data_IF_076610708320
#
_entry.id   IF_076610708320
#
_cell.length_a   1.000
_cell.length_b   1.000
_cell.length_c   1.000
_cell.angle_alpha   90.00
_cell.angle_beta   90.00
_cell.angle_gamma   90.00
#
_symmetry.space_group_name_H-M   'P 1'
#
loop_
_entity.id
_entity.type
_entity.pdbx_description
1 polymer ?
#
# COMPACT_ATOMS: atom_id res chain seq x y z
N UNK A 1 34.93 -14.94 -2.26
CA UNK A 1 34.13 -15.22 -2.71
C UNK A 1 32.97 -15.42 -1.42
N UNK A 2 32.95 -15.77 -0.32
CA UNK A 2 32.59 -15.45 0.96
C UNK A 2 32.30 -14.14 1.50
N UNK A 3 33.04 -13.45 1.45
CA UNK A 3 32.84 -11.66 1.47
C UNK A 3 31.50 -11.55 0.73
N UNK A 4 31.90 -11.79 -0.70
CA UNK A 4 30.36 -10.63 -1.17
C UNK A 4 29.40 -11.50 -1.35
N UNK A 5 29.19 -12.68 -0.67
CA UNK A 5 27.71 -13.16 -0.42
C UNK A 5 26.94 -12.90 0.81
N UNK A 6 28.06 -12.67 2.06
CA UNK A 6 27.62 -12.03 2.81
C UNK A 6 27.15 -10.66 2.94
N UNK A 7 28.09 -9.85 1.93
CA UNK A 7 27.69 -8.48 2.04
C UNK A 7 26.44 -8.36 1.12
N UNK A 8 25.96 -9.74 -0.14
CA UNK A 8 24.88 -9.34 -0.46
C UNK A 8 23.42 -9.50 0.31
N UNK A 9 23.49 -10.63 1.28
CA UNK A 9 22.75 -11.01 2.14
C UNK A 9 22.52 -9.79 3.11
N UNK A 10 23.41 -9.41 3.27
CA UNK A 10 23.27 -7.97 4.63
C UNK A 10 22.66 -6.97 3.62
N UNK A 11 22.60 -6.59 2.66
CA UNK A 11 22.07 -5.28 1.77
C UNK A 11 20.75 -6.11 0.91
N UNK A 12 20.18 -7.21 1.21
CA UNK A 12 18.74 -7.87 0.89
C UNK A 12 17.79 -7.74 1.97
N UNK A 13 18.71 -8.15 3.26
CA UNK A 13 17.81 -8.09 4.23
C UNK A 13 17.86 -6.48 4.87
N UNK A 14 18.56 -5.65 4.98
CA UNK A 14 18.52 -4.54 4.90
C UNK A 14 17.36 -4.17 4.21
N UNK A 15 17.16 -4.06 2.68
CA UNK A 15 16.09 -3.57 1.86
C UNK A 15 14.94 -4.19 2.69
N UNK A 16 14.86 -5.34 2.38
CA UNK A 16 13.71 -6.18 3.54
C UNK A 16 13.18 -5.60 4.53
N UNK A 17 14.36 -5.37 5.45
CA UNK A 17 14.08 -4.44 6.53
C UNK A 17 12.54 -3.05 6.46
N UNK A 18 13.47 -2.48 5.42
CA UNK A 18 13.23 -0.89 5.11
C UNK A 18 12.13 -1.00 4.36
N UNK A 19 11.52 -1.94 3.60
CA UNK A 19 10.26 -2.03 2.71
C UNK A 19 9.02 -2.12 3.95
N UNK A 20 9.68 -3.29 4.77
CA UNK A 20 8.76 -3.49 6.05
C UNK A 20 8.29 -2.26 7.17
N UNK A 21 9.20 -1.39 7.09
CA UNK A 21 9.10 -0.27 8.02
C UNK A 21 8.39 0.56 7.25
N UNK A 22 8.85 0.82 5.93
CA UNK A 22 7.69 1.69 4.83
C UNK A 22 6.31 1.08 4.74
N UNK A 23 6.12 0.10 4.58
CA UNK A 23 4.52 -0.65 4.39
C UNK A 23 3.75 -0.58 6.18
N UNK A 24 4.59 -0.61 7.01
CA UNK A 24 3.85 -0.12 8.46
C UNK A 24 3.56 1.46 8.22
N UNK A 25 4.38 1.71 8.45
CA UNK A 25 3.82 3.61 8.62
C UNK A 25 2.90 3.49 7.55
N UNK A 26 3.22 3.13 6.11
CA UNK A 26 1.93 3.22 5.21
C UNK A 26 0.84 3.13 5.72
N UNK A 27 0.29 2.05 6.38
CA UNK A 27 -0.74 1.11 6.75
C UNK A 27 -1.29 2.05 7.65
N UNK A 28 -0.63 3.04 8.70
CA UNK A 28 -0.67 3.94 9.77
C UNK A 28 -1.65 5.29 9.10
N UNK A 29 -0.55 5.86 7.70
CA UNK A 29 -1.37 6.70 7.22
C UNK A 29 -2.55 6.76 6.33
N UNK A 30 -2.87 5.22 5.72
CA UNK A 30 -3.88 4.61 5.07
C UNK A 30 -5.35 4.54 5.92
N UNK A 31 -4.71 4.66 7.69
CA UNK A 31 -5.54 4.21 8.55
C UNK A 31 -6.36 5.85 8.54
N UNK A 32 -5.58 6.37 8.89
CA UNK A 32 -5.87 7.71 9.01
C UNK A 32 -6.80 8.65 7.80
N UNK A 33 -6.33 8.33 6.73
CA UNK A 33 -7.22 8.91 4.95
C UNK A 33 -8.11 8.41 5.19
N UNK A 34 -8.31 7.00 5.33
CA UNK A 34 -9.46 6.24 5.59
C UNK A 34 -10.63 6.93 6.34
N UNK A 35 -10.42 7.23 7.76
CA UNK A 35 -11.58 8.11 8.62
C UNK A 35 -11.80 9.12 7.75
N UNK A 36 -10.71 9.85 7.42
CA UNK A 36 -11.14 11.51 7.02
C UNK A 36 -12.02 11.28 5.98
N UNK A 37 -11.79 9.62 4.92
CA UNK A 37 -12.31 9.53 3.53
C UNK A 37 -14.27 9.05 4.01
N UNK A 38 -14.10 8.83 4.98
CA UNK A 38 -15.74 8.35 5.97
C UNK A 38 -16.06 9.60 5.98
N UNK A 39 -15.14 10.79 6.65
CA UNK A 39 -15.98 11.94 6.83
C UNK A 39 -16.94 13.10 5.54
N UNK A 40 -16.13 12.25 4.18
CA UNK A 40 -16.69 13.22 3.20
C UNK A 40 -15.43 13.81 2.95
N UNK A 41 -14.51 14.19 4.06
CA UNK A 41 -13.28 15.28 3.46
C UNK A 41 -12.42 14.62 2.18
N UNK A 42 -12.65 13.72 1.42
CA UNK A 42 -11.52 12.99 0.59
C UNK A 42 -11.05 14.13 -0.17
N UNK A 43 -11.83 14.55 -0.89
CA UNK A 43 -11.39 15.95 -1.88
C UNK A 43 -10.12 17.22 -1.62
N UNK A 44 -10.13 17.28 -0.04
CA UNK A 44 -8.61 18.07 0.44
C UNK A 44 -7.84 16.99 0.25
N UNK A 45 -7.46 15.74 0.50
CA UNK A 45 -6.54 14.51 -0.04
C UNK A 45 -6.24 13.92 -1.29
N UNK A 46 -6.63 14.11 -2.25
CA UNK A 46 -6.83 13.49 -3.80
C UNK A 46 -5.26 13.40 -4.61
N UNK A 47 -4.57 14.63 -4.15
CA UNK A 47 -3.43 14.94 -4.22
C UNK A 47 -1.84 13.68 -3.40
N UNK A 48 -2.41 13.35 -1.73
CA UNK A 48 -2.10 12.63 -1.09
C UNK A 48 -2.11 11.59 -1.54
N UNK A 49 -3.42 11.19 -1.92
CA UNK A 49 -3.79 9.84 -2.33
C UNK A 49 -3.17 8.97 -3.45
N UNK A 50 -2.66 10.10 -4.22
CA UNK A 50 -2.34 9.76 -5.23
C UNK A 50 -0.51 9.85 -4.85
N UNK A 51 -0.21 10.49 -4.39
CA UNK A 51 1.87 10.39 -3.71
C UNK A 51 1.36 8.72 -3.02
N UNK A 52 0.62 8.41 -2.49
CA UNK A 52 0.54 6.92 -1.32
C UNK A 52 0.70 6.25 -2.28
N UNK A 53 -0.17 5.74 -3.60
CA UNK A 53 -0.32 5.26 -4.95
C UNK A 53 0.90 4.95 -5.45
N UNK A 54 1.35 5.91 -5.06
CA UNK A 54 3.15 6.09 -5.94
C UNK A 54 4.22 5.28 -5.59
N UNK A 55 3.46 5.74 -4.02
CA UNK A 55 4.83 4.94 -2.77
C UNK A 55 4.33 3.43 -2.76
N UNK A 56 3.36 2.58 -2.58
CA UNK A 56 3.12 1.23 -3.18
C UNK A 56 3.14 0.72 -3.85
N UNK A 57 3.51 1.47 -5.07
CA UNK A 57 3.76 1.02 -6.56
C UNK A 57 5.52 1.13 -6.26
N UNK A 58 6.44 2.02 -5.80
CA UNK A 58 7.33 1.87 -5.96
C UNK A 58 7.86 0.32 -4.96
N UNK A 59 6.99 0.39 -3.65
CA UNK A 59 7.26 -0.85 -2.96
C UNK A 59 7.54 -2.56 -3.15
N UNK A 60 6.33 -2.19 -4.09
CA UNK A 60 6.15 -3.42 -5.03
C UNK A 60 7.05 -3.63 -5.89
N UNK A 61 7.65 -2.47 -7.06
CA UNK A 61 8.83 -2.78 -7.77
C UNK A 61 9.68 -2.98 -6.92
N UNK A 62 10.15 -2.74 -5.81
CA UNK A 62 11.75 -2.66 -5.02
C UNK A 62 11.02 -4.56 -4.77
N UNK A 63 10.07 -5.38 -4.45
CA UNK A 63 9.96 -6.65 -3.86
C UNK A 63 10.01 -7.61 -4.99
N UNK A 64 9.50 -6.90 -6.19
CA UNK A 64 9.49 -7.96 -7.55
C UNK A 64 10.95 -7.55 -8.46
N UNK A 65 11.95 -6.85 -7.83
CA UNK A 65 13.25 -6.89 -8.27
C UNK A 65 14.15 -7.90 -7.50
N UNK A 66 13.59 -8.27 -6.21
CA UNK A 66 14.48 -9.33 -5.79
C UNK A 66 14.39 -10.69 -6.61
N UNK A 67 15.01 -11.44 -6.39
CA UNK A 67 14.39 -12.64 -7.07
C UNK A 67 14.59 -14.38 -6.12
N UNK A 68 13.08 -14.80 -6.93
CA UNK A 68 12.96 -15.71 -5.81
C UNK A 68 14.29 -16.83 -5.23
N UNK A 69 15.01 -16.93 -6.57
CA UNK A 69 16.40 -17.35 -6.24
C UNK A 69 17.22 -16.67 -5.21
N UNK A 70 17.52 -15.42 -5.01
CA UNK A 70 18.27 -14.64 -4.42
C UNK A 70 17.71 -14.46 -2.97
N UNK A 71 16.74 -14.53 -2.74
CA UNK A 71 15.31 -14.19 -1.48
C UNK A 71 15.76 -16.00 -0.91
N UNK A 72 15.62 -16.98 -1.53
CA UNK A 72 15.57 -18.40 -1.27
C UNK A 72 16.88 -18.79 -0.87
N UNK A 73 17.89 -18.43 -1.36
CA UNK A 73 19.75 -18.39 -0.91
C UNK A 73 20.00 -17.64 -0.08
N UNK A 74 19.66 -16.80 0.32
CA UNK A 74 19.47 -15.86 1.71
C UNK A 74 18.75 -16.34 2.74
N UNK A 75 17.80 -17.35 2.66
CA UNK A 75 16.83 -18.05 3.82
C UNK A 75 15.83 -16.52 4.21
N UNK A 76 15.39 -15.86 2.81
CA UNK A 76 14.73 -14.76 3.59
C UNK A 76 12.89 -15.05 3.15
N UNK A 77 12.48 -16.13 2.22
CA UNK A 77 11.50 -16.30 1.94
C UNK A 77 10.62 -16.00 2.65
N UNK A 78 10.28 -16.09 3.87
CA UNK A 78 9.20 -16.20 4.99
C UNK A 78 8.83 -14.37 5.27
N UNK A 79 10.16 -13.39 5.54
CA UNK A 79 10.58 -12.19 5.63
C UNK A 79 9.79 -11.32 4.32
N UNK A 80 10.57 -12.39 3.14
CA UNK A 80 9.77 -11.54 1.49
C UNK A 80 8.47 -11.60 1.53
N UNK A 81 7.93 -12.56 1.80
CA UNK A 81 6.35 -12.85 1.76
C UNK A 81 5.79 -12.46 3.13
N UNK A 82 6.09 -12.07 4.59
CA UNK A 82 5.43 -10.67 5.06
C UNK A 82 5.56 -9.12 4.18
N UNK A 83 6.54 -9.18 3.79
CA UNK A 83 6.69 -7.68 2.58
C UNK A 83 5.46 -7.26 1.77
N UNK A 84 5.54 -8.12 1.18
CA UNK A 84 5.15 -8.89 0.34
C UNK A 84 3.38 -8.71 0.76
N UNK A 85 2.81 -9.41 1.60
CA UNK A 85 1.67 -9.24 2.60
C UNK A 85 1.50 -8.15 2.86
N UNK A 86 2.03 -7.29 3.46
CA UNK A 86 1.85 -5.86 4.19
C UNK A 86 1.96 -4.77 2.62
N UNK A 87 2.77 -5.12 1.79
CA UNK A 87 2.17 -3.87 0.72
C UNK A 87 1.32 -4.36 -0.20
N UNK A 88 0.54 -5.57 0.01
CA UNK A 88 -0.76 -5.77 -0.56
C UNK A 88 -1.69 -5.17 0.31
N UNK A 89 -1.76 -5.13 1.77
CA UNK A 89 -2.62 -4.58 2.29
C UNK A 89 -2.70 -3.13 2.27
N UNK A 90 -1.99 -2.66 2.13
CA UNK A 90 -1.58 -0.75 1.52
C UNK A 90 -2.09 -1.01 0.57
N UNK A 91 -2.18 -1.73 -0.58
CA UNK A 91 -2.57 -1.43 -2.28
C UNK A 91 -4.25 -1.82 -2.14
N UNK A 92 -4.59 -2.64 -1.30
CA UNK A 92 -6.14 -3.12 -0.93
C UNK A 92 -6.60 -1.53 -0.33
N UNK A 93 -5.98 -1.17 0.69
CA UNK A 93 -6.43 -0.28 1.80
C UNK A 93 -6.72 1.40 0.49
N UNK A 94 -5.48 1.62 0.08
CA UNK A 94 -5.95 2.53 -1.06
C UNK A 94 -6.99 2.58 -2.64
N UNK A 95 -7.47 1.09 -2.71
CA UNK A 95 -8.59 0.54 -3.26
C UNK A 95 -9.97 1.05 -3.02
N UNK A 96 -9.65 0.85 -1.49
CA UNK A 96 -11.04 0.98 -1.02
C UNK A 96 -11.81 2.46 -0.84
N UNK A 97 -10.68 3.46 -0.99
CA UNK A 97 -10.53 5.03 -0.94
C UNK A 97 -11.08 5.60 -2.29
N UNK A 98 -10.91 4.44 -3.37
CA UNK A 98 -11.30 4.92 -4.59
C UNK A 98 -12.63 3.99 -4.87
N UNK A 99 -13.44 3.75 -4.16
CA UNK A 99 -15.08 3.05 -4.57
C UNK A 99 -15.67 4.81 -3.99
N UNK A 100 -16.39 4.53 -4.96
CA UNK A 100 -17.34 5.97 -4.82
C UNK A 100 -18.22 5.28 -3.00
N UNK A 101 -18.51 6.69 -2.98
CA UNK A 101 -19.84 6.54 -2.09
C UNK A 101 -20.77 6.64 -2.47
N UNK A 102 -21.20 5.54 -3.16
CA UNK A 102 -22.76 5.09 -3.89
C UNK A 102 -23.60 4.43 -3.25
N UNK A 103 -23.43 4.40 -2.40
CA UNK A 103 -24.15 2.93 -1.03
C UNK A 103 -24.95 4.33 0.07
N UNK A 104 -25.68 5.16 -0.44
CA UNK A 104 -26.77 5.88 -0.12
C UNK A 104 -27.84 5.32 -0.54
N UNK A 105 -29.42 5.30 -0.17
CA UNK A 105 -30.06 4.52 -0.59
C UNK A 105 -30.69 5.64 -1.31
N UNK A 106 -30.84 5.26 -2.92
CA UNK A 106 -31.67 6.55 -3.94
C UNK A 106 -32.94 6.48 -3.06
N UNK A 107 -33.11 7.70 -2.21
CA UNK A 107 -33.89 8.20 -1.72
C UNK A 107 -34.78 9.23 -3.03
N UNK A 108 -35.29 8.79 -4.38
CA UNK A 108 -36.01 9.91 -5.21
C UNK A 108 -36.73 10.61 -4.51
N UNK A 109 -36.99 11.79 -4.83
CA UNK A 109 -37.51 12.94 -4.26
C UNK A 109 -37.23 14.37 -3.60
N UNK A 110 -37.56 15.27 -4.56
CA UNK A 110 -38.97 15.85 -5.05
C UNK A 110 -38.35 16.25 -6.50
N UNK A 111 -39.45 16.08 -7.41
CA UNK A 111 -39.34 16.77 -8.81
C UNK A 111 -41.05 17.97 -8.11
N UNK A 112 -40.49 19.06 -7.89
CA UNK A 112 -41.56 19.89 -8.39
C UNK A 112 -42.13 20.18 -9.86
N UNK A 113 -43.48 19.48 -9.26
CA UNK A 113 -44.08 20.18 -10.74
C UNK A 113 -45.31 21.41 -10.85
N UNK A 114 -44.71 22.91 -11.15
CA UNK A 114 -45.22 23.93 -11.64
C UNK A 114 -46.50 23.87 -12.53
N UNK A 115 -47.31 24.75 -11.50
CA UNK A 115 -48.87 25.05 -12.12
C UNK A 115 -48.96 25.42 -13.33
#
# INVERSE_FOLDING_TARGET
MADIVVLKHVRLTRALAAIEMAAVSLDGELADLRTTGQAGLLGDHAEEATLLRTYVRTLRVLLQAMTPDEVDEAGLGERHALAEAAVGRCAAALRALDLPVNSGPAGSGPVSGIA
#
